data_IF_614616646352
#
_entry.id   IF_614616646352
#
_cell.length_a   1.000
_cell.length_b   1.000
_cell.length_c   1.000
_cell.angle_alpha   90.00
_cell.angle_beta   90.00
_cell.angle_gamma   90.00
#
_symmetry.space_group_name_H-M   'P 1'
#
loop_
_entity.id
_entity.type
_entity.pdbx_description
1 polymer ?
#
# COMPACT_ATOMS: atom_id res chain seq x y z
N UNK A 1 -8.14 10.11 21.07
CA UNK A 1 -8.00 11.04 20.28
C UNK A 1 -7.39 10.09 18.91
N UNK A 2 -8.24 10.26 17.36
CA UNK A 2 -8.60 9.12 16.64
C UNK A 2 -6.89 9.63 15.53
N UNK A 3 -6.47 8.49 15.53
CA UNK A 3 -5.12 8.48 14.61
C UNK A 3 -5.57 7.91 13.09
N UNK A 4 -4.81 8.71 12.15
CA UNK A 4 -5.23 8.44 11.35
C UNK A 4 -4.01 8.25 9.97
N UNK A 5 -3.31 7.43 9.23
CA UNK A 5 -2.29 7.07 8.47
C UNK A 5 -2.72 6.71 6.86
N UNK A 6 -2.26 7.86 6.54
CA UNK A 6 -2.40 7.98 4.70
C UNK A 6 -0.75 7.44 4.20
N UNK A 7 -1.15 6.48 3.00
CA UNK A 7 0.07 5.53 2.56
C UNK A 7 -0.23 6.07 1.05
N UNK A 8 0.70 6.39 0.08
CA UNK A 8 0.78 6.56 -1.41
C UNK A 8 1.04 4.95 -1.63
N UNK A 9 0.20 4.55 -3.09
CA UNK A 9 0.92 3.17 -3.60
C UNK A 9 2.04 3.23 -3.85
N UNK A 10 2.82 1.77 -3.77
CA UNK A 10 4.27 1.82 -4.39
C UNK A 10 4.24 2.43 -5.83
N UNK A 11 5.75 1.89 -6.04
CA UNK A 11 6.32 2.83 -7.69
C UNK A 11 5.41 1.47 -8.85
N UNK A 12 4.58 2.15 -9.98
CA UNK A 12 4.78 1.56 -11.05
C UNK A 12 5.09 1.41 -12.25
N UNK A 13 5.11 0.81 -12.98
CA UNK A 13 5.82 1.22 -14.11
C UNK A 13 5.13 2.32 -14.84
N UNK A 14 4.33 2.75 -15.35
CA UNK A 14 3.95 4.15 -15.39
C UNK A 14 4.46 5.23 -14.51
N UNK A 15 4.89 5.00 -13.95
CA UNK A 15 5.58 5.80 -12.74
C UNK A 15 6.93 5.79 -12.84
N UNK A 16 7.96 4.78 -13.09
CA UNK A 16 9.04 4.08 -13.79
C UNK A 16 9.31 4.96 -14.85
N UNK A 17 8.17 5.28 -16.00
CA UNK A 17 8.80 6.15 -17.34
C UNK A 17 7.95 7.81 -16.88
N UNK A 18 7.73 7.93 -16.07
CA UNK A 18 7.20 9.24 -15.55
C UNK A 18 6.30 9.30 -16.45
N UNK A 19 5.02 9.26 -16.41
CA UNK A 19 3.96 9.13 -17.27
C UNK A 19 2.68 9.23 -16.23
N UNK A 20 1.63 10.25 -16.81
CA UNK A 20 0.67 10.36 -16.23
C UNK A 20 -0.43 8.96 -15.97
N UNK A 21 -0.72 8.07 -14.98
CA UNK A 21 -1.40 7.21 -14.80
C UNK A 21 -2.96 7.62 -14.78
N UNK A 22 -3.11 8.25 -14.22
CA UNK A 22 -4.78 8.69 -13.80
C UNK A 22 -5.63 6.95 -13.33
N UNK A 23 -6.39 6.84 -14.10
CA UNK A 23 -7.71 5.69 -13.78
C UNK A 23 -6.55 4.79 -14.62
N UNK A 24 -5.91 4.57 -15.62
CA UNK A 24 -5.00 3.68 -16.16
C UNK A 24 -4.39 2.97 -15.15
N UNK A 25 -4.55 1.58 -15.18
CA UNK A 25 -3.86 0.64 -13.80
C UNK A 25 -2.30 -0.31 -14.74
N UNK A 26 -1.61 -0.08 -13.76
CA UNK A 26 -0.22 -0.89 -14.13
C UNK A 26 0.61 -1.70 -12.99
N UNK A 27 1.13 -3.33 -13.15
CA UNK A 27 1.48 -3.51 -11.78
C UNK A 27 2.33 -2.56 -10.85
N UNK A 28 2.84 -3.03 -9.61
CA UNK A 28 3.77 -2.42 -8.80
C UNK A 28 4.78 -2.77 -9.78
N UNK A 29 5.94 -2.00 -9.41
CA UNK A 29 6.78 -2.70 -9.85
C UNK A 29 8.20 -3.22 -8.25
N UNK A 30 8.85 -4.15 -8.81
CA UNK A 30 9.89 -4.54 -7.64
C UNK A 30 9.96 -3.27 -7.10
N UNK A 31 10.82 -2.50 -6.90
CA UNK A 31 10.85 -1.35 -6.02
C UNK A 31 9.22 -0.76 -5.42
N UNK A 32 8.71 -0.93 -6.05
CA UNK A 32 7.13 -0.32 -5.48
C UNK A 32 6.77 -1.62 -4.43
N UNK A 33 6.74 -3.20 -4.68
CA UNK A 33 6.56 -4.28 -3.69
C UNK A 33 7.63 -3.88 -2.41
N UNK A 34 8.89 -3.86 -2.29
CA UNK A 34 9.66 -4.03 -1.34
C UNK A 34 9.25 -2.62 -0.50
N UNK A 35 9.54 -1.43 -1.34
CA UNK A 35 8.53 0.16 -0.63
C UNK A 35 7.20 -0.05 0.35
N UNK A 36 6.63 -0.60 -0.08
CA UNK A 36 5.00 -1.26 0.02
C UNK A 36 5.40 -2.29 1.68
N UNK A 37 6.65 -2.81 1.40
CA UNK A 37 7.28 -3.88 2.61
C UNK A 37 8.03 -3.05 3.81
N UNK A 38 8.66 -1.99 2.87
CA UNK A 38 8.80 -1.35 4.40
C UNK A 38 8.37 -0.55 4.91
N UNK A 39 7.25 0.13 4.33
CA UNK A 39 5.97 0.56 4.83
C UNK A 39 5.41 -0.28 5.89
N UNK A 40 5.11 -1.82 5.54
CA UNK A 40 4.53 -2.72 6.32
C UNK A 40 5.85 -3.14 7.40
N UNK A 41 6.53 -3.30 7.59
CA UNK A 41 7.40 -3.30 8.45
C UNK A 41 7.39 -2.12 9.65
N UNK A 42 7.38 -0.69 9.48
CA UNK A 42 7.19 0.28 10.11
C UNK A 42 6.04 0.64 10.54
N UNK A 43 4.89 -0.11 10.24
CA UNK A 43 3.48 0.23 10.41
C UNK A 43 3.04 -1.58 11.55
N UNK A 44 4.23 -2.55 11.46
CA UNK A 44 3.58 -3.78 11.61
C UNK A 44 2.94 -3.43 13.07
N UNK A 45 3.39 -2.56 14.37
CA UNK A 45 2.70 -3.05 15.49
C UNK A 45 1.74 -2.03 15.90
N UNK A 46 1.28 -1.38 14.96
CA UNK A 46 0.49 -0.09 14.45
C UNK A 46 -1.28 -1.57 14.57
N UNK A 47 -1.89 -1.45 15.58
CA UNK A 47 -3.23 -1.95 15.29
C UNK A 47 -3.72 -1.14 14.79
N UNK A 48 -4.49 -1.38 14.01
CA UNK A 48 -5.79 -0.63 12.93
C UNK A 48 -6.95 -1.18 13.41
N UNK A 49 -7.81 -0.50 13.02
CA UNK A 49 -9.48 -0.56 13.38
C UNK A 49 -9.85 -1.20 11.81
N UNK A 50 -9.47 -0.30 11.17
CA UNK A 50 -9.96 -0.69 9.36
C UNK A 50 -8.43 -0.40 8.56
N UNK A 51 -8.55 -1.01 7.67
CA UNK A 51 -7.70 -0.28 6.57
C UNK A 51 -8.66 -0.18 4.85
N UNK A 52 -8.47 0.63 4.25
CA UNK A 52 -8.90 1.04 3.31
C UNK A 52 -7.49 1.32 2.13
N UNK A 53 -8.61 1.35 0.38
CA UNK A 53 -7.83 1.67 -0.31
C UNK A 53 -8.64 1.86 -1.40
N UNK A 54 -8.04 2.51 -2.49
CA UNK A 54 -8.72 2.46 -3.84
C UNK A 54 -9.18 1.54 -4.54
N UNK A 55 -10.07 1.02 -5.50
CA UNK A 55 -10.57 -0.04 -6.45
C UNK A 55 -9.08 -0.53 -7.25
N UNK A 56 -8.51 0.66 -7.19
CA UNK A 56 -7.31 0.49 -8.13
C UNK A 56 -6.54 -0.56 -7.66
N UNK A 57 -5.67 -1.53 -8.36
CA UNK A 57 -5.05 -3.18 -8.11
C UNK A 57 -3.70 -2.29 -7.63
N UNK A 58 -2.58 -1.31 -7.98
CA UNK A 58 -1.84 -0.85 -7.51
C UNK A 58 -1.74 -0.40 -5.94
N UNK A 59 -3.32 0.35 -5.68
CA UNK A 59 -3.48 0.97 -4.27
C UNK A 59 -3.60 -0.34 -3.77
N UNK A 60 -4.51 -1.17 -4.04
CA UNK A 60 -5.13 -2.29 -3.13
C UNK A 60 -3.67 -3.48 -2.97
N UNK A 61 -3.26 -3.65 -4.14
CA UNK A 61 -1.64 -4.83 -3.91
C UNK A 61 -0.96 -4.23 -2.73
N UNK A 62 -0.61 -2.31 -2.86
CA UNK A 62 0.18 -1.55 -1.38
C UNK A 62 -0.32 -2.02 -0.40
N UNK A 63 -1.65 -1.73 -0.17
CA UNK A 63 -2.72 -1.83 0.88
C UNK A 63 -2.44 -3.62 1.28
N UNK A 64 -2.57 -4.60 0.74
CA UNK A 64 -2.49 -5.67 0.83
C UNK A 64 -1.34 -6.59 1.69
N UNK A 65 -0.02 -6.18 0.66
CA UNK A 65 1.44 -5.50 1.54
C UNK A 65 1.54 -5.54 2.53
N UNK A 66 1.33 -3.93 3.17
CA UNK A 66 1.44 -3.68 4.22
C UNK A 66 0.52 -4.33 5.28
N UNK A 67 -0.64 -4.80 5.18
CA UNK A 67 -1.60 -5.55 6.07
C UNK A 67 -1.17 -6.66 6.17
N UNK A 68 -0.09 -7.86 5.33
CA UNK A 68 0.32 -9.03 5.85
C UNK A 68 1.20 -8.96 6.86
N UNK A 69 1.72 -7.78 7.08
CA UNK A 69 2.71 -7.24 8.51
C UNK A 69 1.97 -7.33 9.81
N UNK A 70 0.88 -6.66 9.56
CA UNK A 70 0.54 -5.89 10.98
C UNK A 70 -0.04 -7.07 11.92
N UNK A 71 0.22 -6.67 13.10
CA UNK A 71 0.12 -7.02 14.06
C UNK A 71 -1.13 -8.03 14.74
N UNK A 72 -2.78 -6.95 13.99
CA UNK A 72 -3.82 -7.98 14.07
C UNK A 72 -4.58 -7.90 12.64
N UNK A 73 -3.93 -8.36 11.80
CA UNK A 73 -4.49 -9.06 10.21
C UNK A 73 -5.10 -9.83 10.73
N UNK A 74 -5.87 -10.52 11.49
CA UNK A 74 -6.18 -11.31 10.91
C UNK A 74 -7.46 -11.08 11.64
N UNK A 75 -7.80 -9.64 12.08
CA UNK A 75 -8.88 -8.69 13.02
C UNK A 75 -9.61 -8.31 12.06
N UNK A 76 -9.32 -7.76 10.86
CA UNK A 76 -8.84 -6.96 9.62
C UNK A 76 -9.90 -6.71 8.45
#
# INVERSE_FOLDING_TARGET
MKKIYIVRHGQTYINRYNKMQGWCDTPLTEPGIEGADEAGEALKDVPFDIALSSDLKRASDTCEIIMKHNVNKNEL
#
